data_IF_905320508820
#
_entry.id   IF_905320508820
#
_cell.length_a   1.000
_cell.length_b   1.000
_cell.length_c   1.000
_cell.angle_alpha   90.00
_cell.angle_beta   90.00
_cell.angle_gamma   90.00
#
_symmetry.space_group_name_H-M   'P 1'
#
loop_
_entity.id
_entity.type
_entity.pdbx_description
1 polymer ?
#
# COMPACT_ATOMS: atom_id res chain seq x y z
N UNK A 1 -25.39 1.17 11.53
CA UNK A 1 -24.60 2.14 10.83
C UNK A 1 -23.92 0.85 10.37
N UNK A 2 -24.41 0.18 9.19
CA UNK A 2 -23.58 -0.66 8.22
C UNK A 2 -22.95 0.17 6.72
N UNK A 3 -24.03 1.14 6.22
CA UNK A 3 -23.44 2.00 4.75
C UNK A 3 -22.29 2.82 5.50
N UNK A 4 -21.97 3.30 6.54
CA UNK A 4 -20.50 3.95 6.91
C UNK A 4 -19.72 2.77 6.39
N UNK A 5 -19.52 1.66 6.98
CA UNK A 5 -18.21 0.96 6.42
C UNK A 5 -17.96 0.22 5.43
N UNK A 6 -18.90 0.27 4.85
CA UNK A 6 -18.69 -0.07 3.43
C UNK A 6 -18.22 1.18 1.82
N UNK A 7 -19.08 1.98 2.78
CA UNK A 7 -18.61 3.35 1.86
C UNK A 7 -16.84 4.07 2.13
N UNK A 8 -16.46 3.85 3.40
CA UNK A 8 -15.23 3.41 3.75
C UNK A 8 -14.07 2.99 2.78
N UNK A 9 -14.48 1.26 2.54
CA UNK A 9 -13.87 0.43 1.51
C UNK A 9 -13.79 0.79 0.36
N UNK A 10 -14.73 1.11 -0.15
CA UNK A 10 -14.99 2.34 -1.25
C UNK A 10 -14.03 3.49 -1.58
N UNK A 11 -13.72 4.35 -0.26
CA UNK A 11 -12.98 5.42 -0.46
C UNK A 11 -11.51 5.02 -0.29
N UNK A 12 -11.21 4.24 0.35
CA UNK A 12 -9.54 3.46 0.67
C UNK A 12 -9.41 3.11 -0.65
N UNK A 13 -10.23 2.16 -1.65
CA UNK A 13 -9.66 1.64 -3.12
C UNK A 13 -9.49 2.95 -3.97
N UNK A 14 -10.68 3.74 -3.75
CA UNK A 14 -10.42 4.92 -4.79
C UNK A 14 -9.24 6.07 -4.42
N UNK A 15 -9.04 6.10 -3.24
CA UNK A 15 -7.50 6.56 -2.94
C UNK A 15 -6.57 6.18 -3.47
N UNK A 16 -6.49 4.32 -3.74
CA UNK A 16 -5.43 4.06 -4.13
C UNK A 16 -5.28 4.24 -5.62
N UNK A 17 -6.37 3.80 -6.29
CA UNK A 17 -6.49 4.32 -8.30
C UNK A 17 -6.26 5.54 -8.26
N UNK A 18 -6.43 6.63 -7.55
CA UNK A 18 -6.35 8.40 -8.02
C UNK A 18 -4.97 8.07 -7.96
N UNK A 19 -4.06 7.66 -7.58
CA UNK A 19 -2.26 7.68 -7.44
C UNK A 19 -1.84 7.48 -8.75
N UNK A 20 -0.83 7.90 -9.27
CA UNK A 20 -0.70 7.83 -10.83
C UNK A 20 0.89 6.80 -10.79
N UNK A 21 1.33 6.21 -9.54
CA UNK A 21 3.00 5.68 -9.50
C UNK A 21 2.17 4.43 -9.02
N UNK A 22 2.96 3.75 -8.67
CA UNK A 22 2.91 2.20 -8.34
C UNK A 22 3.34 2.49 -7.17
N UNK A 23 4.46 3.42 -6.66
CA UNK A 23 4.75 3.62 -5.44
C UNK A 23 3.71 4.08 -4.25
N UNK A 24 3.54 5.46 -5.24
CA UNK A 24 2.37 5.67 -4.37
C UNK A 24 0.94 5.18 -3.94
N UNK A 25 0.61 4.21 -4.74
CA UNK A 25 -0.28 2.78 -4.98
C UNK A 25 0.32 2.43 -3.24
N UNK A 26 1.03 1.72 -3.26
CA UNK A 26 2.21 0.66 -2.58
C UNK A 26 1.83 1.89 -1.02
N UNK A 27 2.19 2.92 -0.92
CA UNK A 27 2.58 4.07 0.33
C UNK A 27 1.35 3.67 0.72
N UNK A 28 0.19 3.96 0.00
CA UNK A 28 -1.43 4.57 0.15
C UNK A 28 -1.56 3.45 0.86
N UNK A 29 -1.63 2.29 0.34
CA UNK A 29 -2.24 0.92 0.76
C UNK A 29 -1.31 0.42 1.61
N UNK A 30 -0.25 0.61 1.85
CA UNK A 30 0.68 0.10 3.31
C UNK A 30 0.35 1.07 4.38
N UNK A 31 -0.06 2.23 4.25
CA UNK A 31 -0.52 3.32 5.19
C UNK A 31 -2.25 2.55 6.26
N UNK A 32 -3.06 2.51 4.76
CA UNK A 32 -4.32 2.13 4.88
C UNK A 32 -4.21 0.88 6.27
N UNK A 33 -3.29 0.11 5.43
CA UNK A 33 -3.06 -1.39 6.39
C UNK A 33 -2.45 -1.15 7.83
N UNK A 34 -1.52 -0.44 8.18
CA UNK A 34 -1.00 0.12 9.20
C UNK A 34 -1.46 1.06 10.11
N UNK A 35 -2.66 1.76 9.47
CA UNK A 35 -3.67 2.62 10.34
C UNK A 35 -4.40 1.96 10.89
N UNK A 36 -4.31 0.45 11.57
CA UNK A 36 -5.28 -0.46 12.98
C UNK A 36 -4.17 -1.48 13.10
N UNK A 37 -2.65 -1.56 12.99
CA UNK A 37 -2.02 -2.13 13.73
C UNK A 37 -0.42 -2.02 13.84
N UNK A 38 -0.09 -1.14 13.60
CA UNK A 38 1.27 -0.40 13.49
C UNK A 38 2.57 -0.79 12.26
N UNK A 39 3.68 -0.56 12.23
CA UNK A 39 4.44 -0.97 11.11
C UNK A 39 4.83 -2.35 10.00
N UNK A 40 3.62 -2.96 10.80
CA UNK A 40 3.63 -4.91 10.43
C UNK A 40 2.21 -4.98 10.27
N UNK A 41 2.06 -5.20 8.96
CA UNK A 41 0.97 -5.93 8.66
C UNK A 41 0.97 -7.69 7.98
N UNK A 42 -0.08 -8.25 7.97
CA UNK A 42 0.34 -9.82 7.39
C UNK A 42 -1.59 -9.37 5.97
N UNK A 43 -0.76 -9.39 4.89
CA UNK A 43 -1.81 -9.52 4.12
C UNK A 43 -2.42 -11.11 4.06
N UNK A 44 -3.80 -11.40 3.84
CA UNK A 44 -4.05 -12.27 3.59
C UNK A 44 -3.98 -13.13 2.23
N UNK A 45 -3.91 -11.73 1.28
CA UNK A 45 -3.76 -11.77 0.01
C UNK A 45 -2.64 -12.35 -0.66
N UNK A 46 -2.60 -13.09 -1.24
CA UNK A 46 -1.39 -13.28 -2.40
C UNK A 46 -0.26 -12.05 -3.38
N UNK A 47 0.59 -12.18 -3.71
CA UNK A 47 1.12 -11.33 -3.96
C UNK A 47 0.86 -10.93 -5.40
N UNK A 48 0.03 -12.23 -6.15
CA UNK A 48 -0.85 -11.63 -7.48
C UNK A 48 -2.18 -10.97 -6.85
N UNK A 49 -2.72 -11.30 -6.25
CA UNK A 49 -3.74 -10.71 -6.00
C UNK A 49 -3.84 -9.04 -5.47
N UNK A 50 -3.06 -8.76 -5.00
CA UNK A 50 -1.97 -7.63 -4.21
C UNK A 50 -2.12 -6.85 -5.63
N UNK A 51 -1.44 -7.35 -6.58
CA UNK A 51 -1.25 -6.44 -7.72
C UNK A 51 -2.18 -6.07 -8.46
N UNK A 52 -3.49 -7.39 -8.71
CA UNK A 52 -4.93 -6.98 -8.84
C UNK A 52 -5.58 -6.18 -8.19
N UNK A 53 -4.93 -6.24 -6.79
CA UNK A 53 -6.02 -5.20 -5.95
C UNK A 53 -5.84 -3.70 -6.27
N UNK A 54 -4.73 -3.36 -6.36
CA UNK A 54 -3.73 -2.03 -6.79
C UNK A 54 -3.86 -1.93 -8.24
N UNK A 55 -4.84 -2.25 -9.22
CA UNK A 55 -4.68 -2.31 -10.22
C UNK A 55 -3.16 -2.23 -11.68
N UNK A 56 -2.08 -3.08 -11.06
CA UNK A 56 -0.76 -2.89 -11.30
C UNK A 56 -0.41 -4.11 -11.84
N UNK A 57 0.27 -4.32 -12.89
CA UNK A 57 1.27 -4.92 -13.39
C UNK A 57 2.48 -5.92 -12.37
N UNK A 58 2.09 -7.43 -12.31
CA UNK A 58 2.82 -7.96 -11.60
C UNK A 58 4.31 -7.89 -11.19
N UNK A 59 5.05 -7.59 -12.41
CA UNK A 59 6.17 -7.59 -12.74
C UNK A 59 6.72 -6.30 -12.40
N UNK A 60 5.67 -4.93 -12.32
CA UNK A 60 6.29 -3.72 -12.22
C UNK A 60 5.78 -3.64 -10.82
N UNK A 61 4.91 -3.91 -9.72
CA UNK A 61 5.28 -4.28 -8.66
C UNK A 61 5.97 -4.77 -7.78
N UNK A 62 6.68 -6.20 -8.22
CA UNK A 62 7.89 -6.35 -7.77
C UNK A 62 8.58 -5.80 -8.15
N UNK A 63 8.97 -5.21 -8.88
CA UNK A 63 10.37 -4.45 -9.60
C UNK A 63 10.28 -2.95 -8.43
N UNK A 64 9.00 -2.82 -8.32
CA UNK A 64 8.86 -1.19 -7.01
C UNK A 64 9.07 -1.77 -5.97
N UNK A 65 8.94 -2.94 -5.09
CA UNK A 65 8.92 -3.72 -3.93
C UNK A 65 10.09 -3.72 -3.75
N UNK A 66 10.90 -4.34 -4.42
CA UNK A 66 11.86 -4.83 -4.56
C UNK A 66 12.87 -3.44 -4.79
N UNK A 67 12.61 -2.66 -5.18
CA UNK A 67 13.61 -1.26 -4.90
C UNK A 67 13.16 -0.71 -4.12
N UNK A 68 12.14 -0.56 -2.92
CA UNK A 68 11.44 0.12 -1.86
C UNK A 68 12.40 -0.85 -1.01
N UNK A 69 12.62 -2.06 -0.73
CA UNK A 69 13.24 -3.09 -0.19
C UNK A 69 14.64 -2.56 0.37
N UNK A 70 15.22 -2.46 -0.85
CA UNK A 70 16.94 -1.41 -1.00
C UNK A 70 16.95 -0.32 -0.66
N UNK A 71 15.70 0.24 -0.63
CA UNK A 71 15.72 1.94 -0.21
C UNK A 71 15.25 1.60 1.23
N UNK A 72 15.18 0.68 1.74
CA UNK A 72 14.53 0.43 3.89
C UNK A 72 13.13 1.19 4.00
N UNK A 73 12.38 0.96 2.59
CA UNK A 73 11.50 2.21 2.53
C UNK A 73 10.15 0.64 3.31
N UNK A 74 10.13 -0.27 3.35
CA UNK A 74 9.94 -1.57 3.43
C UNK A 74 10.32 -2.92 3.16
N UNK A 75 10.04 -3.65 4.35
CA UNK A 75 10.55 -5.31 4.00
C UNK A 75 9.26 -6.05 4.32
N UNK A 76 9.71 -7.39 3.31
CA UNK A 76 8.77 -8.39 3.17
C UNK A 76 9.09 -9.83 3.34
N UNK A 77 8.22 -10.78 3.81
CA UNK A 77 8.69 -12.18 3.90
C UNK A 77 7.14 -12.73 3.84
N UNK A 78 7.45 -13.54 2.96
CA UNK A 78 6.32 -14.49 1.91
C UNK A 78 5.15 -13.25 2.16
N UNK A 79 3.56 -13.41 2.86
CA UNK A 79 2.42 -12.72 3.16
C UNK A 79 3.06 -11.53 3.84
N UNK A 80 3.91 -11.36 4.70
CA UNK A 80 4.38 -10.56 5.85
C UNK A 80 4.92 -9.23 5.19
N UNK A 81 4.43 -8.12 5.62
CA UNK A 81 5.22 -6.86 5.37
C UNK A 81 5.71 -5.88 6.35
N UNK A 82 6.65 -5.49 6.56
CA UNK A 82 7.03 -4.62 7.89
C UNK A 82 8.04 -3.40 7.01
N UNK A 83 6.76 -2.21 7.38
CA UNK A 83 7.02 -1.03 7.07
C UNK A 83 7.70 -0.06 8.46
N UNK A 84 9.13 0.00 7.85
CA UNK A 84 9.64 0.67 9.49
C UNK A 84 9.45 2.15 9.95
N UNK A 85 8.88 2.35 9.03
CA UNK A 85 7.99 4.17 9.06
C UNK A 85 6.99 4.33 8.88
N UNK A 86 6.23 4.54 9.34
CA UNK A 86 4.54 4.36 8.88
C UNK A 86 4.81 5.67 8.05
N UNK A 87 4.57 5.97 6.76
CA UNK A 87 4.67 6.79 5.71
C UNK A 87 3.53 7.65 5.67
N UNK A 88 3.33 8.48 6.87
CA UNK A 88 2.68 9.40 7.73
C UNK A 88 3.33 10.47 6.42
N UNK A 89 4.72 10.78 6.95
CA UNK A 89 5.07 12.13 7.07
C UNK A 89 5.97 12.72 5.62
N UNK A 90 5.52 11.78 4.66
CA UNK A 90 6.29 12.22 2.68
C UNK A 90 5.46 12.55 1.75
N UNK A 91 3.84 12.26 1.81
CA UNK A 91 3.39 12.12 0.45
C UNK A 91 2.61 13.63 0.32
N UNK A 92 2.39 14.19 1.57
CA UNK A 92 1.54 15.05 1.54
C UNK A 92 2.53 16.43 0.48
N UNK A 93 2.31 16.71 -0.40
CA UNK A 93 2.37 17.96 -1.91
C UNK A 93 3.52 17.70 -2.41
N UNK A 94 3.49 17.42 -3.57
CA UNK A 94 3.51 18.12 -4.73
C UNK A 94 2.89 19.22 -4.92
N UNK A 95 3.67 20.61 -4.78
CA UNK A 95 3.70 21.91 -5.12
C UNK A 95 3.65 21.87 -6.35
N UNK A 96 2.38 22.09 -7.83
CA UNK A 96 2.69 23.09 -8.67
C UNK A 96 3.31 23.91 -8.34
#
# INVERSE_FOLDING_TARGET
KIMARKNRLLLERLEILSRRTIRERLLTWFSQQTRKGGGRFTCPMGRIETAEYLCVDRSALTRELARMKREGLVDFSGNTYWVPRCPCEGAARKPE
#
